data_IF_571057763264
#
_entry.id   IF_571057763264
#
_cell.length_a   1.000
_cell.length_b   1.000
_cell.length_c   1.000
_cell.angle_alpha   90.00
_cell.angle_beta   90.00
_cell.angle_gamma   90.00
#
_symmetry.space_group_name_H-M   'P 1'
#
loop_
_entity.id
_entity.type
_entity.pdbx_description
1 polymer ?
#
# COMPACT_ATOMS: atom_id res chain seq x y z
N UNK A 1 -38.21 8.40 -7.26
CA UNK A 1 -36.93 9.47 -7.54
C UNK A 1 -36.03 9.45 -6.59
N UNK A 2 -34.78 8.34 -6.96
CA UNK A 2 -33.58 8.62 -5.79
C UNK A 2 -32.79 9.55 -6.05
N UNK A 3 -32.05 9.78 -4.81
CA UNK A 3 -31.25 11.22 -4.59
C UNK A 3 -30.16 10.83 -4.82
N UNK A 4 -29.54 11.64 -6.08
CA UNK A 4 -28.26 11.36 -6.29
C UNK A 4 -27.60 12.31 -5.86
N UNK A 5 -26.28 11.81 -5.19
CA UNK A 5 -25.49 13.07 -4.59
C UNK A 5 -24.10 13.22 -5.73
N UNK A 6 -23.68 14.21 -6.65
CA UNK A 6 -22.51 14.21 -7.09
C UNK A 6 -21.01 14.77 -6.08
N UNK A 7 -20.35 14.15 -6.68
CA UNK A 7 -18.88 13.89 -5.52
C UNK A 7 -17.76 14.86 -6.75
N UNK A 8 -17.70 16.07 -6.52
CA UNK A 8 -16.67 16.76 -7.18
C UNK A 8 -15.10 16.83 -6.55
N UNK A 9 -14.32 15.86 -7.24
CA UNK A 9 -12.90 15.93 -6.86
C UNK A 9 -11.93 16.81 -8.03
N UNK A 10 -11.50 17.29 -7.16
CA UNK A 10 -10.13 18.35 -7.77
C UNK A 10 -9.40 16.97 -8.40
N UNK A 11 -9.23 16.96 -10.13
CA UNK A 11 -8.66 15.96 -10.58
C UNK A 11 -7.06 16.06 -10.54
N UNK A 12 -6.44 17.26 -9.80
CA UNK A 12 -5.06 17.12 -9.47
C UNK A 12 -5.02 16.11 -8.74
N UNK A 13 -5.27 15.88 -7.62
CA UNK A 13 -5.52 14.73 -6.30
C UNK A 13 -5.76 13.39 -6.80
N UNK A 14 -6.11 13.17 -7.84
CA UNK A 14 -6.74 11.69 -8.41
C UNK A 14 -5.28 11.03 -8.48
N UNK A 15 -5.21 10.13 -7.38
CA UNK A 15 -3.46 9.13 -8.05
C UNK A 15 -2.52 10.45 -7.14
N UNK A 16 -2.78 11.29 -6.42
CA UNK A 16 -1.68 11.76 -5.52
C UNK A 16 -1.21 10.83 -4.40
N UNK A 17 0.37 10.46 -4.22
CA UNK A 17 0.46 9.60 -3.38
C UNK A 17 0.21 9.96 -2.02
N UNK A 18 -0.47 9.54 -0.91
CA UNK A 18 -1.00 9.62 0.07
C UNK A 18 -0.35 8.40 0.89
N UNK A 19 -0.46 9.04 2.30
CA UNK A 19 -0.22 7.82 3.72
C UNK A 19 -1.35 6.88 3.13
N UNK A 20 -1.38 6.08 3.62
CA UNK A 20 -2.15 4.62 3.60
C UNK A 20 -3.00 4.67 4.67
N UNK A 21 -2.81 5.54 6.11
CA UNK A 21 -3.65 5.77 6.83
C UNK A 21 -4.79 6.04 6.35
N UNK A 22 -5.92 6.28 6.85
CA UNK A 22 -6.79 6.61 6.34
C UNK A 22 -7.24 7.83 7.49
N UNK A 23 -7.66 8.76 6.35
CA UNK A 23 -7.55 10.26 6.31
C UNK A 23 -6.48 10.89 7.66
N UNK A 24 -5.24 10.45 6.94
CA UNK A 24 -3.54 10.97 7.93
C UNK A 24 -3.51 12.30 6.53
N UNK A 25 -3.50 13.41 6.85
CA UNK A 25 -2.82 14.75 6.33
C UNK A 25 -1.95 14.60 5.60
N UNK A 26 -0.85 13.93 6.80
CA UNK A 26 0.75 14.21 6.55
C UNK A 26 1.06 13.95 5.06
N UNK A 27 1.84 14.45 4.14
CA UNK A 27 2.31 14.12 2.96
C UNK A 27 3.60 13.28 3.44
N UNK A 28 3.91 12.49 2.10
CA UNK A 28 4.90 11.21 2.13
C UNK A 28 6.38 12.06 2.52
N UNK A 29 7.15 11.57 2.47
CA UNK A 29 8.46 12.14 2.38
C UNK A 29 8.75 11.37 1.37
N UNK A 30 8.82 10.64 0.34
CA UNK A 30 9.08 10.38 -1.05
C UNK A 30 7.61 9.64 -1.60
N UNK A 31 7.97 9.75 -2.37
CA UNK A 31 6.85 9.04 -3.63
C UNK A 31 6.49 7.68 -3.47
N UNK A 32 7.49 7.09 -2.89
CA UNK A 32 7.26 5.25 -2.60
C UNK A 32 7.19 5.11 -1.81
N UNK A 33 6.89 6.30 -0.40
CA UNK A 33 6.79 5.86 0.11
C UNK A 33 5.19 5.33 0.56
N UNK A 34 5.19 4.28 1.64
CA UNK A 34 3.38 3.66 1.60
C UNK A 34 3.21 4.60 2.70
N UNK A 35 3.80 5.30 4.28
CA UNK A 35 3.44 5.66 5.10
C UNK A 35 3.98 7.18 5.52
N UNK A 36 3.38 7.96 5.80
CA UNK A 36 4.17 9.38 5.89
C UNK A 36 5.15 8.87 7.15
N UNK A 37 6.09 10.03 7.83
CA UNK A 37 7.32 9.95 8.85
C UNK A 37 6.40 8.98 10.23
N UNK A 38 5.74 9.72 10.48
CA UNK A 38 5.19 9.41 11.89
C UNK A 38 4.39 8.03 11.66
N UNK A 39 4.02 7.90 10.42
CA UNK A 39 3.57 6.09 10.48
C UNK A 39 4.17 5.23 10.27
N UNK A 40 5.50 5.89 9.72
CA UNK A 40 6.62 4.82 8.86
C UNK A 40 7.05 3.87 10.28
N UNK A 41 7.57 4.71 11.19
CA UNK A 41 8.08 3.47 12.16
C UNK A 41 7.64 2.86 12.86
N UNK A 42 6.50 2.62 13.11
CA UNK A 42 5.64 1.68 13.48
C UNK A 42 5.02 0.56 11.83
N UNK A 43 4.41 0.98 11.13
CA UNK A 43 3.73 0.81 9.60
C UNK A 43 4.60 -0.15 9.20
N UNK A 44 5.65 0.31 8.86
CA UNK A 44 7.23 0.27 7.65
C UNK A 44 7.51 -0.58 7.57
N UNK A 45 7.20 -1.61 9.55
CA UNK A 45 8.10 -2.56 9.84
C UNK A 45 7.42 -4.08 9.96
N UNK A 46 5.34 -3.43 9.77
CA UNK A 46 4.62 -4.71 9.87
C UNK A 46 4.23 -5.28 8.53
N UNK A 47 4.07 -6.27 8.30
CA UNK A 47 3.81 -7.14 7.46
C UNK A 47 2.50 -6.07 6.57
N UNK A 48 2.85 -6.45 5.00
CA UNK A 48 1.78 -5.36 4.47
C UNK A 48 0.33 -6.21 4.48
N UNK A 49 0.13 -7.49 4.60
CA UNK A 49 -1.35 -8.01 4.90
C UNK A 49 -2.00 -7.45 6.17
N UNK A 50 -2.99 -6.86 5.86
CA UNK A 50 -3.95 -6.44 6.85
C UNK A 50 -4.39 -7.65 8.01
N UNK A 51 -3.96 -7.07 9.20
CA UNK A 51 -4.31 -7.76 10.28
C UNK A 51 -3.17 -8.59 10.86
N UNK A 52 -2.18 -8.75 9.95
CA UNK A 52 -1.11 -9.49 10.47
C UNK A 52 -0.11 -8.07 11.52
N UNK A 53 0.34 -8.68 12.44
CA UNK A 53 1.35 -8.27 13.61
C UNK A 53 2.56 -8.44 13.25
N UNK A 54 3.13 -9.26 12.45
CA UNK A 54 4.35 -9.77 12.38
C UNK A 54 5.14 -8.99 11.90
N UNK A 55 6.43 -9.02 12.07
CA UNK A 55 7.78 -8.07 11.74
C UNK A 55 7.95 -8.48 9.86
N UNK A 56 8.10 -7.71 9.26
CA UNK A 56 8.49 -7.96 7.57
C UNK A 56 10.21 -9.17 7.63
N UNK A 57 9.62 -9.92 7.08
CA UNK A 57 11.18 -10.72 6.90
C UNK A 57 11.72 -10.92 5.56
N UNK A 58 12.61 -9.93 4.93
CA UNK A 58 12.99 -9.65 3.49
C UNK A 58 13.42 -10.69 2.79
N UNK A 59 13.17 -11.71 2.04
CA UNK A 59 13.60 -12.60 1.18
C UNK A 59 13.93 -12.18 -0.15
N UNK A 60 15.20 -12.89 -0.74
CA UNK A 60 15.10 -13.00 -2.06
C UNK A 60 13.74 -12.38 -2.79
N UNK A 61 12.79 -12.76 -2.78
CA UNK A 61 11.72 -13.16 -3.30
C UNK A 61 10.42 -12.04 -3.07
N UNK A 62 10.45 -12.00 -1.86
CA UNK A 62 9.73 -10.63 -0.73
C UNK A 62 10.14 -9.40 -0.23
N UNK A 63 9.68 -8.24 -0.08
CA UNK A 63 10.10 -7.48 0.73
C UNK A 63 9.42 -6.61 1.84
N UNK A 64 7.76 -7.25 1.35
CA UNK A 64 6.84 -6.84 2.16
C UNK A 64 5.91 -7.29 3.22
N UNK A 65 6.30 -9.00 3.26
CA UNK A 65 5.94 -9.62 3.86
C UNK A 65 6.62 -10.14 5.40
N UNK A 66 6.21 -10.67 6.38
CA UNK A 66 6.55 -12.11 7.16
C UNK A 66 7.06 -12.76 6.69
N UNK A 67 7.53 -13.80 7.42
CA UNK A 67 8.04 -15.47 7.16
C UNK A 67 6.43 -16.32 6.96
N UNK A 68 5.47 -16.07 6.98
CA UNK A 68 4.18 -16.63 6.56
C UNK A 68 4.30 -16.70 5.26
N UNK A 69 4.35 -18.25 4.55
CA UNK A 69 4.44 -18.75 2.98
C UNK A 69 2.80 -18.29 2.36
N UNK A 70 2.19 -18.19 3.32
CA UNK A 70 0.93 -17.64 2.44
C UNK A 70 1.03 -15.95 1.86
N UNK A 71 1.67 -15.50 3.21
CA UNK A 71 1.67 -13.99 2.99
C UNK A 71 2.28 -13.33 1.75
N UNK A 72 3.83 -14.59 1.30
CA UNK A 72 4.54 -14.30 1.03
C UNK A 72 4.40 -14.84 -0.78
N UNK A 73 3.48 -15.76 -0.84
CA UNK A 73 2.45 -15.77 -2.01
C UNK A 73 1.56 -15.06 -2.38
N UNK A 74 1.95 -14.38 -1.67
CA UNK A 74 -0.19 -12.83 -1.80
C UNK A 74 1.05 -11.76 -2.56
N UNK A 75 2.26 -11.52 -1.99
CA UNK A 75 2.94 -10.46 -2.23
C UNK A 75 3.44 -10.97 -3.92
N UNK A 76 3.95 -12.31 -3.85
CA UNK A 76 4.09 -13.22 -5.37
C UNK A 76 3.30 -12.34 -6.93
N UNK A 77 1.90 -12.92 -6.25
CA UNK A 77 0.98 -12.95 -6.91
C UNK A 77 0.81 -11.09 -7.27
N UNK A 78 1.14 -10.30 -6.62
CA UNK A 78 0.57 -8.90 -6.45
C UNK A 78 1.77 -8.62 -7.62
N UNK A 79 2.74 -8.53 -7.04
CA UNK A 79 4.27 -8.20 -7.85
C UNK A 79 3.96 -8.84 -9.54
N UNK A 80 3.10 -10.15 -9.54
CA UNK A 80 3.63 -10.62 -11.12
C UNK A 80 1.84 -9.80 -11.70
N UNK A 81 0.29 -9.74 -10.90
CA UNK A 81 -0.24 -8.75 -11.66
C UNK A 81 0.62 -7.59 -11.71
N UNK A 82 1.45 -6.49 -10.98
CA UNK A 82 2.20 -5.64 -11.94
C UNK A 82 2.99 -5.54 -12.74
N UNK A 83 3.59 -6.60 -12.75
CA UNK A 83 4.41 -7.15 -14.23
C UNK A 83 3.23 -7.15 -14.93
N UNK A 84 2.70 -7.39 -14.89
CA UNK A 84 1.91 -8.10 -16.32
C UNK A 84 0.91 -6.99 -17.22
N UNK A 85 0.86 -6.01 -16.60
CA UNK A 85 0.06 -4.60 -17.10
C UNK A 85 1.34 -3.82 -18.29
N UNK A 86 2.73 -4.61 -18.20
CA UNK A 86 3.35 -4.08 -19.51
C UNK A 86 4.05 -4.81 -19.93
N UNK A 87 3.19 -6.13 -19.94
CA UNK A 87 3.44 -7.33 -21.38
C UNK A 87 2.90 -6.74 -22.51
N UNK A 88 3.59 -6.51 -23.69
CA UNK A 88 2.35 -5.80 -24.79
C UNK A 88 3.06 -7.15 -26.01
#
# INVERSE_FOLDING_TARGET
IEKCHPIVCDGLTIGHPCCKVFRCPYPLEKSRDHHCEGHAEVLSNICAVEGCPNVIVPTTTTKKTCDDRTHQAMERKSLDRGRSMFVL
#
